data_IF_823366299285
#
_entry.id   IF_823366299285
#
_cell.length_a   1.000
_cell.length_b   1.000
_cell.length_c   1.000
_cell.angle_alpha   90.00
_cell.angle_beta   90.00
_cell.angle_gamma   90.00
#
_symmetry.space_group_name_H-M   'P 1'
#
loop_
_entity.id
_entity.type
_entity.pdbx_description
1 polymer ?
#
# COMPACT_ATOMS: atom_id res chain seq x y z
N UNK A 1 -18.75 -31.04 16.09
CA UNK A 1 -17.40 -30.35 15.24
C UNK A 1 -17.78 -29.06 16.14
N UNK A 2 -16.66 -28.09 16.48
CA UNK A 2 -16.34 -26.86 17.14
C UNK A 2 -16.67 -25.82 16.33
N UNK A 3 -17.19 -24.94 16.05
CA UNK A 3 -17.64 -24.05 15.25
C UNK A 3 -16.28 -22.86 15.71
N UNK A 4 -15.30 -22.66 14.71
CA UNK A 4 -14.41 -21.90 14.89
C UNK A 4 -14.59 -20.25 14.37
N UNK A 5 -15.68 -19.50 15.44
CA UNK A 5 -15.83 -18.06 15.10
C UNK A 5 -14.84 -16.99 15.08
N UNK A 6 -14.24 -16.24 13.80
CA UNK A 6 -13.42 -15.46 14.06
C UNK A 6 -13.76 -14.15 14.08
N UNK A 7 -12.87 -13.58 15.60
CA UNK A 7 -13.82 -12.15 15.37
C UNK A 7 -13.23 -10.78 14.68
N UNK A 8 -14.05 -10.78 13.18
CA UNK A 8 -13.64 -9.96 12.36
C UNK A 8 -13.47 -8.51 12.48
N UNK A 9 -13.97 -7.70 13.67
CA UNK A 9 -13.49 -6.52 14.84
C UNK A 9 -12.70 -6.29 14.76
N UNK A 10 -11.75 -7.65 15.60
CA UNK A 10 -10.37 -7.42 16.14
C UNK A 10 -9.67 -6.62 15.55
N UNK A 11 -9.08 -5.38 16.07
CA UNK A 11 -8.18 -5.02 15.64
C UNK A 11 -6.49 -5.05 15.39
N UNK A 12 -6.19 -5.25 14.38
CA UNK A 12 -4.86 -5.57 14.16
C UNK A 12 -3.69 -4.32 14.62
N UNK A 13 -4.19 -3.14 14.54
CA UNK A 13 -3.59 -2.04 14.27
C UNK A 13 -4.64 -0.86 14.38
N UNK A 14 -4.32 0.27 15.03
CA UNK A 14 -5.12 1.72 14.90
C UNK A 14 -6.43 1.54 13.70
N UNK A 15 -5.54 1.47 12.49
CA UNK A 15 -6.70 1.63 11.31
C UNK A 15 -7.14 0.63 10.83
N UNK A 16 -6.60 -0.48 11.05
CA UNK A 16 -6.57 -1.89 10.21
C UNK A 16 -7.21 -3.20 11.38
N UNK A 17 -8.23 -3.65 10.47
CA UNK A 17 -8.64 -4.62 11.30
C UNK A 17 -8.93 -6.35 11.08
N UNK A 18 -9.00 -7.44 11.43
CA UNK A 18 -8.65 -8.44 10.82
C UNK A 18 -9.54 -8.81 9.73
N UNK A 19 -10.83 -8.63 9.79
CA UNK A 19 -11.63 -8.39 8.73
C UNK A 19 -11.70 -8.06 7.50
N UNK A 20 -10.70 -7.01 7.60
CA UNK A 20 -10.27 -6.31 5.80
C UNK A 20 -9.03 -7.44 5.50
N UNK A 21 -8.28 -7.83 6.32
CA UNK A 21 -7.18 -8.47 5.91
C UNK A 21 -7.39 -9.94 5.68
N UNK A 22 -8.41 -10.49 5.86
CA UNK A 22 -9.17 -11.96 5.37
C UNK A 22 -10.40 -11.63 4.71
N UNK A 23 -10.74 -10.39 4.20
CA UNK A 23 -12.07 -10.25 3.18
C UNK A 23 -11.99 -11.21 1.91
N UNK A 24 -12.02 -12.09 1.71
CA UNK A 24 -12.38 -12.26 -0.05
C UNK A 24 -14.16 -12.08 -0.31
N UNK A 25 -13.83 -12.38 -1.52
CA UNK A 25 -15.44 -12.71 -2.70
C UNK A 25 -15.60 -13.97 -2.43
N UNK A 26 -14.90 -15.15 -2.18
CA UNK A 26 -15.40 -16.49 -2.25
C UNK A 26 -15.81 -16.90 -0.61
N UNK A 27 -16.92 -16.39 -0.05
CA UNK A 27 -17.55 -16.44 0.87
C UNK A 27 -17.59 -17.90 1.77
N UNK A 28 -18.23 -18.84 0.52
CA UNK A 28 -17.86 -20.07 0.71
C UNK A 28 -16.57 -20.93 1.31
N UNK A 29 -15.57 -20.58 1.07
CA UNK A 29 -14.53 -20.46 1.21
C UNK A 29 -14.52 -20.39 2.70
N UNK A 30 -13.43 -20.88 4.19
CA UNK A 30 -12.96 -20.53 4.99
C UNK A 30 -11.65 -20.23 4.94
N UNK A 31 -11.49 -18.42 5.13
CA UNK A 31 -10.23 -17.79 5.09
C UNK A 31 -9.81 -17.74 6.57
N UNK A 32 -9.72 -18.58 7.34
CA UNK A 32 -8.96 -18.70 9.19
C UNK A 32 -7.71 -18.32 9.11
N UNK A 33 -7.01 -17.59 9.30
CA UNK A 33 -5.57 -17.49 9.84
C UNK A 33 -5.37 -18.05 10.83
N UNK A 34 -4.08 -18.79 11.00
CA UNK A 34 -3.81 -19.79 12.09
C UNK A 34 -3.09 -18.16 13.17
N UNK A 35 -2.68 -18.63 14.41
CA UNK A 35 -1.87 -17.43 15.24
C UNK A 35 -0.76 -16.74 14.28
N UNK A 36 0.04 -17.54 14.07
CA UNK A 36 1.11 -17.05 13.19
C UNK A 36 0.99 -16.44 12.40
N UNK A 37 0.21 -16.69 11.34
CA UNK A 37 -0.23 -15.31 10.28
C UNK A 37 -0.83 -14.59 10.52
N UNK A 38 -1.56 -14.25 12.24
CA UNK A 38 -2.21 -13.11 12.75
C UNK A 38 -0.79 -12.43 13.04
N UNK A 39 0.17 -12.89 13.71
CA UNK A 39 1.04 -11.74 13.93
C UNK A 39 2.04 -11.57 13.30
N UNK A 40 2.04 -12.09 11.48
CA UNK A 40 2.38 -11.75 10.50
C UNK A 40 1.74 -10.27 9.76
N UNK A 41 0.49 -10.62 10.24
CA UNK A 41 -0.55 -9.34 9.34
C UNK A 41 -0.42 -7.85 10.89
N UNK A 42 -0.43 -8.34 11.92
CA UNK A 42 -0.03 -7.34 12.57
C UNK A 42 1.37 -6.73 12.22
N UNK A 43 2.64 -7.16 11.63
CA UNK A 43 3.89 -6.38 11.36
C UNK A 43 3.53 -6.31 9.85
N UNK A 44 2.62 -6.51 9.02
CA UNK A 44 2.14 -5.95 7.57
C UNK A 44 1.80 -4.68 8.20
N UNK A 45 0.52 -4.80 9.03
CA UNK A 45 -0.45 -3.22 9.45
C UNK A 45 0.94 -2.49 10.06
N UNK A 46 1.85 -2.24 10.52
CA UNK A 46 2.94 -1.56 11.40
C UNK A 46 3.12 -0.88 10.04
N UNK A 47 3.13 -1.36 8.86
CA UNK A 47 4.39 -0.85 7.95
C UNK A 47 2.84 0.20 6.99
N UNK A 48 1.94 -0.59 7.25
CA UNK A 48 0.85 0.15 6.68
C UNK A 48 -0.13 1.58 7.28
N UNK A 49 0.26 1.17 8.53
CA UNK A 49 0.30 2.65 9.40
C UNK A 49 0.90 3.88 8.80
N UNK A 50 2.26 3.60 9.34
CA UNK A 50 3.17 4.20 8.54
C UNK A 50 3.40 4.67 6.98
N UNK A 51 2.60 3.69 6.24
CA UNK A 51 2.99 4.26 5.14
C UNK A 51 1.25 5.75 4.84
N UNK A 52 0.40 5.24 5.55
CA UNK A 52 -0.63 5.78 5.72
C UNK A 52 -0.71 7.49 6.17
N UNK A 53 0.15 7.28 7.47
CA UNK A 53 0.88 8.86 8.09
C UNK A 53 1.45 9.61 7.45
N UNK A 54 2.80 8.26 6.52
CA UNK A 54 3.19 9.67 5.56
C UNK A 54 2.95 10.19 4.51
N UNK A 55 1.69 9.28 4.13
CA UNK A 55 1.01 9.78 2.43
C UNK A 55 0.16 10.83 2.89
N UNK A 56 -0.74 10.53 3.99
CA UNK A 56 -1.58 11.83 4.42
C UNK A 56 -0.70 13.12 4.50
N UNK A 57 0.50 13.13 5.74
CA UNK A 57 1.22 13.87 5.79
C UNK A 57 1.79 14.80 4.79
N UNK A 58 2.13 14.28 3.41
CA UNK A 58 2.97 14.63 2.16
C UNK A 58 2.14 15.30 1.24
N UNK A 59 0.41 14.39 0.69
CA UNK A 59 -0.43 14.37 -0.20
C UNK A 59 -1.59 14.99 -0.12
N UNK A 60 -1.92 15.24 1.61
CA UNK A 60 -3.53 15.26 1.85
C UNK A 60 -3.45 17.22 2.95
N UNK A 61 -2.49 16.67 3.75
CA UNK A 61 -2.46 17.81 4.34
C UNK A 61 -1.86 19.14 3.70
N UNK A 62 -0.85 18.83 2.72
CA UNK A 62 -0.04 20.11 2.02
C UNK A 62 0.81 20.97 2.62
N UNK A 63 1.41 20.10 3.89
CA UNK A 63 2.31 20.93 4.82
C UNK A 63 3.62 20.53 4.76
N UNK A 64 4.38 20.05 3.67
CA UNK A 64 5.54 19.78 3.89
C UNK A 64 6.15 20.48 2.06
N UNK A 65 6.57 21.92 2.48
CA UNK A 65 7.88 22.13 1.83
C UNK A 65 9.27 21.44 1.75
N UNK A 66 9.50 20.64 0.42
CA UNK A 66 10.48 20.13 0.60
C UNK A 66 11.52 20.87 1.32
N UNK A 67 12.41 20.14 1.95
CA UNK A 67 13.60 20.64 2.41
C UNK A 67 14.48 21.50 1.78
N UNK A 68 14.52 22.80 1.82
CA UNK A 68 15.60 23.42 1.19
C UNK A 68 16.85 22.91 1.30
N UNK A 69 17.18 22.52 0.34
CA UNK A 69 18.89 22.14 0.15
C UNK A 69 19.91 23.21 0.27
N UNK A 70 19.96 23.63 1.57
CA UNK A 70 20.88 24.32 1.99
C UNK A 70 21.90 24.43 1.11
N UNK A 71 22.08 25.70 -0.19
CA UNK A 71 23.26 25.87 -1.19
C UNK A 71 23.35 27.28 -1.44
N UNK A 72 24.39 28.50 -0.46
CA UNK A 72 24.18 29.29 -0.73
C UNK A 72 25.30 29.11 -1.86
N UNK A 73 24.37 30.56 -2.42
CA UNK A 73 24.91 31.14 -3.69
C UNK A 73 23.85 32.35 -4.45
N UNK A 74 24.37 33.31 -4.31
CA UNK A 74 24.05 34.14 -3.88
C UNK A 74 23.46 35.00 -5.38
N UNK A 75 22.61 35.82 -5.73
CA UNK A 75 22.04 36.76 -6.19
C UNK A 75 21.82 36.71 -7.94
N UNK A 76 20.74 36.35 -8.41
CA UNK A 76 20.26 37.00 -9.83
C UNK A 76 18.74 36.99 -9.76
N UNK A 77 18.20 37.56 -9.39
CA UNK A 77 16.41 38.43 -9.99
C UNK A 77 17.25 38.59 -11.38
N UNK A 78 16.27 37.51 -11.85
CA UNK A 78 15.31 37.63 -13.36
C UNK A 78 13.76 37.17 -13.42
N UNK A 79 13.43 38.26 -13.66
CA UNK A 79 11.59 37.95 -14.02
C UNK A 79 11.57 37.03 -15.26
N UNK A 80 10.74 36.11 -15.05
CA UNK A 80 10.16 35.18 -15.53
C UNK A 80 8.87 35.88 -16.24
N UNK A 81 9.00 36.48 -17.19
CA UNK A 81 7.89 37.39 -17.94
C UNK A 81 6.96 36.45 -18.76
N UNK A 82 5.81 36.40 -18.89
CA UNK A 82 4.50 35.38 -19.14
C UNK A 82 4.74 34.65 -20.54
N UNK A 83 4.99 34.14 -20.61
CA UNK A 83 4.43 32.92 -22.14
C UNK A 83 4.23 31.19 -22.00
N UNK A 84 3.17 30.83 -21.98
CA UNK A 84 3.33 29.28 -22.26
C UNK A 84 1.79 29.00 -22.75
N UNK A 85 1.28 29.10 -23.69
CA UNK A 85 0.15 29.11 -24.17
C UNK A 85 -0.09 27.52 -24.61
N UNK A 86 -1.31 27.09 -24.14
CA UNK A 86 -1.93 26.33 -24.67
C UNK A 86 -1.56 24.82 -24.71
N UNK A 87 -1.40 24.15 -23.32
CA UNK A 87 -2.00 23.04 -23.84
C UNK A 87 -3.15 21.87 -22.71
N UNK A 88 -4.27 21.32 -23.69
CA UNK A 88 -5.16 20.90 -22.75
C UNK A 88 -5.51 20.55 -21.79
N UNK A 89 -6.25 20.86 -20.82
CA UNK A 89 -5.67 20.20 -19.52
C UNK A 89 -6.76 18.75 -19.38
N UNK A 90 -6.35 18.05 -19.15
CA UNK A 90 -6.52 16.59 -18.62
C UNK A 90 -7.47 17.15 -17.06
N UNK A 91 -8.39 17.66 -17.44
CA UNK A 91 -9.38 18.00 -15.59
C UNK A 91 -9.96 16.82 -15.43
N UNK A 92 -8.85 16.46 -14.14
CA UNK A 92 -9.33 15.20 -13.53
C UNK A 92 -8.78 15.29 -12.09
N UNK A 93 -9.23 16.72 -11.79
CA UNK A 93 -8.72 17.41 -10.12
C UNK A 93 -9.48 16.33 -9.80
N UNK A 94 -8.76 15.56 -8.34
CA UNK A 94 -9.38 14.71 -7.75
C UNK A 94 -10.33 16.18 -6.86
N UNK A 95 -11.54 15.53 -6.12
CA UNK A 95 -12.35 16.23 -5.79
C UNK A 95 -11.71 17.05 -4.62
N UNK A 96 -11.91 18.14 -4.58
CA UNK A 96 -11.35 18.91 -3.08
C UNK A 96 -12.08 18.70 -2.18
N UNK A 97 -12.02 17.86 -1.31
CA UNK A 97 -12.82 17.48 -0.13
C UNK A 97 -12.12 18.44 0.68
N UNK A 98 -12.72 19.59 0.83
CA UNK A 98 -12.73 20.47 2.42
C UNK A 98 -12.85 19.69 3.27
N UNK A 99 -11.91 19.69 4.70
CA UNK A 99 -11.78 19.17 5.79
C UNK A 99 -11.07 18.37 5.87
N UNK A 100 -10.15 18.09 6.60
CA UNK A 100 -9.03 17.33 7.22
C UNK A 100 -9.69 15.52 7.51
N UNK A 101 -9.86 14.84 6.56
CA UNK A 101 -10.37 13.72 5.78
C UNK A 101 -8.92 12.92 5.79
N UNK A 102 -8.13 12.41 6.31
CA UNK A 102 -7.51 11.24 6.32
C UNK A 102 -7.78 10.62 5.07
N UNK A 103 -6.87 10.23 4.31
CA UNK A 103 -6.87 9.29 3.05
C UNK A 103 -7.24 7.87 3.27
N UNK A 104 -7.96 6.77 3.32
CA UNK A 104 -7.91 5.77 3.48
C UNK A 104 -6.81 4.39 3.04
N UNK A 105 -6.35 4.17 3.73
CA UNK A 105 -5.47 2.82 2.78
C UNK A 105 -6.02 1.40 2.78
N UNK A 106 -7.00 1.09 1.60
CA UNK A 106 -7.71 0.61 1.59
C UNK A 106 -7.08 -0.78 1.01
N UNK A 107 -7.30 -2.39 1.97
CA UNK A 107 -6.55 -3.34 1.65
C UNK A 107 -7.84 -4.25 0.26
N UNK A 108 -7.42 -4.63 -0.42
CA UNK A 108 -8.34 -5.69 -1.52
C UNK A 108 -7.65 -6.96 -1.42
N UNK A 109 -6.96 -7.45 -0.85
CA UNK A 109 -6.83 -9.25 -0.15
C UNK A 109 -5.53 -8.62 0.70
N UNK A 110 -5.67 -9.69 1.91
CA UNK A 110 -4.49 -9.68 3.05
C UNK A 110 -4.29 -11.48 2.94
N UNK A 111 -4.25 -11.93 3.83
CA UNK A 111 -4.53 -13.39 4.56
C UNK A 111 -5.09 -14.45 3.52
N UNK A 112 -4.67 -15.08 2.92
CA UNK A 112 -4.99 -16.35 2.02
C UNK A 112 -4.94 -17.85 2.90
N UNK A 113 -6.05 -18.07 2.59
CA UNK A 113 -6.30 -19.85 2.97
C UNK A 113 -5.28 -20.79 2.14
N UNK A 114 -4.67 -22.16 2.50
CA UNK A 114 -4.57 -22.91 1.35
C UNK A 114 -5.72 -23.18 0.32
N UNK A 115 -6.79 -23.12 0.19
CA UNK A 115 -8.21 -23.33 -0.59
C UNK A 115 -8.35 -22.14 -0.99
N UNK A 116 -8.38 -21.10 -0.54
CA UNK A 116 -8.73 -19.78 -0.98
C UNK A 116 -7.73 -19.20 -1.98
N UNK A 117 -6.23 -19.70 -1.75
CA UNK A 117 -5.34 -19.07 -3.20
C UNK A 117 -5.05 -20.25 -3.77
N UNK A 118 -5.83 -21.62 -4.06
CA UNK A 118 -5.70 -21.91 -4.81
C UNK A 118 -6.76 -22.20 -5.91
N UNK A 119 -7.74 -21.66 -5.67
CA UNK A 119 -9.38 -21.28 -6.06
C UNK A 119 -9.31 -19.90 -6.59
N UNK A 120 -8.08 -19.16 -6.64
CA UNK A 120 -7.88 -18.23 -7.58
C UNK A 120 -6.64 -17.76 -8.25
N UNK A 121 -6.30 -19.27 -8.17
CA UNK A 121 -4.88 -19.29 -9.14
C UNK A 121 -3.59 -19.02 -8.41
N UNK A 122 -3.35 -18.74 -7.29
CA UNK A 122 -2.11 -18.01 -6.57
C UNK A 122 -1.11 -18.98 -6.72
N UNK A 123 0.39 -18.30 -6.18
CA UNK A 123 1.17 -19.43 -5.92
C UNK A 123 1.55 -20.02 -5.00
N UNK A 124 2.02 -21.09 -5.23
CA UNK A 124 1.98 -21.95 -3.89
C UNK A 124 2.51 -21.71 -3.14
N UNK A 125 3.75 -21.03 -2.81
CA UNK A 125 4.78 -19.72 -2.45
C UNK A 125 4.50 -18.73 -2.25
N UNK A 126 3.13 -18.17 -2.34
CA UNK A 126 2.38 -17.18 -1.91
C UNK A 126 2.95 -16.49 -0.39
N UNK A 127 3.20 -15.43 -0.50
CA UNK A 127 3.33 -14.88 1.13
C UNK A 127 2.04 -14.55 1.83
N UNK A 128 0.95 -14.24 1.28
CA UNK A 128 -0.83 -14.40 1.11
C UNK A 128 -0.75 -15.64 2.26
N UNK A 129 -0.61 -16.79 2.02
CA UNK A 129 -0.66 -17.66 2.81
C UNK A 129 0.07 -17.93 4.13
N UNK A 130 0.84 -16.70 4.29
CA UNK A 130 1.34 -16.82 5.65
C UNK A 130 1.31 -15.94 6.28
N UNK A 131 0.17 -14.73 6.16
CA UNK A 131 -0.51 -13.50 6.32
C UNK A 131 1.24 -12.43 6.23
N UNK A 132 1.84 -12.83 5.68
CA UNK A 132 2.58 -11.91 5.12
C UNK A 132 2.73 -10.66 4.04
N UNK A 133 1.32 -10.60 3.92
CA UNK A 133 1.03 -9.85 1.95
C UNK A 133 0.13 -9.52 2.07
N UNK A 134 -0.13 -8.05 1.65
CA UNK A 134 -1.22 -7.71 0.80
C UNK A 134 -1.24 -7.51 -0.02
N UNK A 135 -3.02 -6.78 -0.69
CA UNK A 135 -2.60 -6.00 -2.28
C UNK A 135 -3.45 -4.78 -1.75
N UNK A 136 -2.78 -3.67 -1.63
CA UNK A 136 -3.35 -2.26 -1.50
C UNK A 136 -4.17 -1.69 -2.85
N UNK A 137 -5.19 -1.24 -2.31
CA UNK A 137 -5.92 -0.43 -3.98
C UNK A 137 -4.76 0.52 -4.43
N UNK A 138 -4.95 1.25 -5.48
CA UNK A 138 -4.40 2.42 -5.95
C UNK A 138 -5.37 2.93 -7.21
N UNK A 139 -5.49 4.25 -7.21
CA UNK A 139 -6.32 4.92 -8.15
C UNK A 139 -5.24 5.01 -9.45
N UNK A 140 -4.39 4.06 -9.62
CA UNK A 140 -3.52 4.42 -10.76
C UNK A 140 -2.03 4.08 -10.15
N UNK A 141 -1.49 4.45 -11.58
CA UNK A 141 -0.30 4.37 -11.32
C UNK A 141 0.73 5.75 -10.66
N UNK A 142 0.83 6.82 -10.37
CA UNK A 142 0.92 7.90 -9.37
C UNK A 142 0.71 7.16 -7.82
N UNK A 143 -0.24 7.12 -7.80
CA UNK A 143 -0.51 6.68 -6.49
C UNK A 143 0.24 5.13 -6.20
N UNK A 144 0.32 4.33 -7.34
CA UNK A 144 0.93 3.24 -6.55
C UNK A 144 2.44 3.56 -6.30
N UNK A 145 2.78 4.25 -7.43
CA UNK A 145 4.31 5.06 -6.92
C UNK A 145 4.99 5.31 -5.97
N UNK A 146 4.32 6.62 -5.57
CA UNK A 146 3.88 7.29 -4.68
C UNK A 146 4.06 6.15 -2.79
N UNK A 147 3.39 5.27 -2.75
CA UNK A 147 3.19 4.66 -1.94
C UNK A 147 4.38 3.65 -1.60
N UNK A 148 4.62 2.99 -2.74
CA UNK A 148 6.76 2.12 -3.20
C UNK A 148 7.55 3.17 -2.64
N UNK A 149 7.02 4.45 -3.06
CA UNK A 149 8.46 5.55 -2.75
C UNK A 149 8.77 5.31 -1.18
N UNK A 150 7.58 6.04 -0.47
CA UNK A 150 6.74 5.87 1.07
C UNK A 150 7.90 4.95 2.05
N UNK A 151 7.07 3.15 1.48
CA UNK A 151 7.48 1.78 1.81
C UNK A 151 9.20 1.71 1.58
N UNK A 152 9.40 2.14 0.90
CA UNK A 152 11.14 2.28 0.65
C UNK A 152 12.46 3.01 1.42
N UNK A 153 11.57 4.49 1.53
CA UNK A 153 12.08 5.76 2.32
C UNK A 153 11.80 5.35 3.64
N UNK A 154 10.98 4.43 3.94
CA UNK A 154 10.77 4.33 5.18
C UNK A 154 11.66 2.66 5.53
N UNK A 155 11.66 1.87 5.14
CA UNK A 155 12.57 0.81 5.08
C UNK A 155 13.91 1.07 5.13
N UNK A 156 14.52 2.31 4.00
CA UNK A 156 16.21 2.81 4.37
C UNK A 156 16.40 3.81 5.62
N UNK A 157 15.13 4.26 6.34
CA UNK A 157 15.70 5.11 7.34
C UNK A 157 15.43 4.11 8.57
N UNK A 158 14.60 2.99 8.55
CA UNK A 158 14.43 2.19 10.10
C UNK A 158 16.02 1.13 9.65
N UNK A 159 15.97 1.12 8.69
CA UNK A 159 17.15 -0.36 8.19
C UNK A 159 16.25 -1.28 8.58
N UNK A 160 14.70 -1.52 7.98
CA UNK A 160 14.48 -2.58 7.97
C UNK A 160 13.86 -3.21 6.61
N UNK A 161 13.94 -4.09 6.46
CA UNK A 161 13.54 -5.08 4.99
C UNK A 161 12.69 -5.02 4.74
N UNK A 162 11.79 -5.22 3.30
CA UNK A 162 10.33 -5.93 3.21
C UNK A 162 10.96 -6.72 2.26
N UNK A 163 9.71 -7.86 2.18
CA UNK A 163 10.04 -9.07 0.84
C UNK A 163 9.88 -8.71 -0.41
N UNK A 164 8.99 -8.26 -0.75
CA UNK A 164 8.31 -7.48 -2.18
C UNK A 164 7.51 -6.53 -1.53
N UNK A 165 7.83 -6.10 -2.98
CA UNK A 165 6.66 -4.39 -3.27
C UNK A 165 7.37 -4.46 -5.05
N UNK A 166 5.33 -4.60 -5.26
CA UNK A 166 5.46 -5.37 -6.69
C UNK A 166 4.07 -3.63 -7.25
N UNK A 167 4.49 -3.06 -8.29
CA UNK A 167 3.23 -2.52 -8.61
C UNK A 167 2.83 -3.36 -9.90
N UNK A 168 1.82 -4.09 -9.46
CA UNK A 168 0.80 -5.05 -10.82
C UNK A 168 -0.03 -4.26 -11.17
N UNK A 169 -0.35 -4.76 -12.65
CA UNK A 169 -1.75 -4.28 -13.23
C UNK A 169 -2.32 -5.61 -13.70
N UNK A 170 -3.47 -5.20 -14.54
CA UNK A 170 -4.05 -5.95 -15.01
C UNK A 170 -4.29 -5.96 -16.35
N UNK A 171 -5.17 -6.78 -17.01
CA UNK A 171 -5.22 -6.91 -18.48
C UNK A 171 -6.48 -5.60 -18.89
N UNK A 172 -7.41 -6.07 -17.69
CA UNK A 172 -8.26 -4.56 -17.51
C UNK A 172 -7.80 -3.10 -17.19
N UNK A 173 -6.30 -2.35 -17.18
CA UNK A 173 -5.54 -1.65 -16.59
C UNK A 173 -5.37 -0.84 -15.60
N UNK A 174 -6.46 -1.87 -14.54
CA UNK A 174 -6.29 -1.82 -13.45
C UNK A 174 -4.87 -1.95 -12.35
N UNK A 175 -4.48 -1.11 -11.71
CA UNK A 175 -3.63 -1.32 -10.87
C UNK A 175 -3.80 -1.72 -8.89
N UNK A 176 -2.90 -2.44 -8.78
CA UNK A 176 -2.58 -2.27 -7.32
C UNK A 176 -0.97 -2.71 -6.55
N UNK A 177 -1.23 -2.10 -5.36
CA UNK A 177 0.56 -1.99 -5.04
C UNK A 177 0.11 -3.67 -4.25
N UNK A 178 1.17 -4.42 -4.61
CA UNK A 178 1.79 -5.85 -3.58
C UNK A 178 2.78 -5.64 -2.96
N UNK A 179 2.39 -5.71 -1.44
CA UNK A 179 3.55 -5.05 -0.21
C UNK A 179 3.83 -6.37 0.33
N UNK A 180 4.64 -7.43 0.86
CA UNK A 180 5.18 -8.09 1.40
C UNK A 180 6.32 -8.34 2.39
N UNK A 181 5.91 -8.28 3.65
CA UNK A 181 7.35 -8.26 4.67
C UNK A 181 6.86 -9.56 5.31
N UNK A 182 8.18 -10.33 5.58
CA UNK A 182 8.60 -11.49 6.95
C UNK A 182 9.06 -11.52 7.85
N UNK A 183 8.93 -12.20 8.83
CA UNK A 183 9.60 -11.90 10.07
C UNK A 183 11.36 -12.02 9.67
N UNK A 184 11.83 -12.26 8.75
CA UNK A 184 13.19 -12.62 8.78
C UNK A 184 13.29 -13.16 6.96
N UNK A 185 14.78 -12.84 6.40
CA UNK A 185 14.96 -13.31 5.02
C UNK A 185 14.19 -12.79 3.98
N UNK A 186 13.94 -11.21 4.31
CA UNK A 186 13.19 -10.55 3.34
C UNK A 186 14.04 -10.30 2.09
N UNK A 187 13.65 -10.23 0.87
CA UNK A 187 14.67 -10.01 -0.43
C UNK A 187 14.56 -8.66 -1.09
N UNK A 188 13.98 -7.94 -0.64
CA UNK A 188 13.96 -6.44 -0.91
C UNK A 188 13.79 -6.53 -2.59
N UNK A 189 12.89 -7.21 -2.91
CA UNK A 189 12.38 -7.54 -4.22
C UNK A 189 11.49 -6.16 -4.45
N UNK A 190 11.86 -5.49 -5.55
CA UNK A 190 10.82 -4.31 -5.99
C UNK A 190 10.82 -4.52 -7.72
N UNK A 191 9.34 -4.43 -7.73
CA UNK A 191 9.63 -4.67 -9.62
C UNK A 191 8.05 -4.16 -9.94
N UNK A 192 7.74 -4.05 -11.70
CA UNK A 192 6.44 -3.62 -12.14
C UNK A 192 5.98 -4.58 -12.36
N UNK A 193 5.01 -5.49 -12.54
CA UNK A 193 4.26 -6.69 -13.16
C UNK A 193 3.03 -6.46 -13.82
N UNK A 194 3.53 -6.84 -14.97
CA UNK A 194 2.06 -7.00 -16.10
C UNK A 194 1.51 -8.40 -15.63
N UNK A 195 0.35 -8.31 -15.46
CA UNK A 195 -0.09 -9.47 -15.30
C UNK A 195 -0.99 -9.80 -16.65
N UNK A 196 -0.28 -10.87 -17.35
CA UNK A 196 -1.00 -11.39 -18.78
C UNK A 196 -2.67 -12.12 -18.38
#
# INVERSE_FOLDING_TARGET
>A
MTEVCINKQARLSEHFSLGELTKSRHTEIYNIPSHVAIENLKRVCSWLEELRRRYNLRYVCGSVSPPELGGDRGGLKERCNSHCSDHPAHTGTPPNLGGEKDTPIIINSGYRSPELNKKIGGSPTSNHLTGCAVDIRVYGIEQAMRYAVILMDYADETRQDYDELLIERNKSGGYWLHFAVRPRDNRRKTSFILKA
#
